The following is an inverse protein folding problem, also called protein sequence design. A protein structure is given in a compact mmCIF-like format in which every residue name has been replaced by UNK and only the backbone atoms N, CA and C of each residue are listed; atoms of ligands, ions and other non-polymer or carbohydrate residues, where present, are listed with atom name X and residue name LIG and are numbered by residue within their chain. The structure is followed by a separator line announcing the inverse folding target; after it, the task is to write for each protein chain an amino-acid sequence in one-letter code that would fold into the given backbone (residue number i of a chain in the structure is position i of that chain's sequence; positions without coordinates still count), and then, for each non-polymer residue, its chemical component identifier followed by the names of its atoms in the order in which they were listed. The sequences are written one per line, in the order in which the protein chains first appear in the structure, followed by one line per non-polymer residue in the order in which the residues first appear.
data_IF_615088252852
#
_entry.id   IF_615088252852
#
_cell.length_a   1.000
_cell.length_b   1.000
_cell.length_c   1.000
_cell.angle_alpha   90.00
_cell.angle_beta   90.00
_cell.angle_gamma   90.00
#
_symmetry.space_group_name_H-M   'P 1'
#
loop_
_entity.id
_entity.type
_entity.pdbx_description
1 polymer ?
#
# COMPACT_ATOMS: atom_id res chain seq x y z
N UNK A 1 -0.40 -3.74 0.45
CA UNK A 1 -1.53 -2.37 -0.21
C UNK A 1 -2.21 -2.96 0.98
N UNK A 2 -2.84 -1.42 1.79
CA UNK A 2 -3.82 -1.27 2.96
C UNK A 2 -5.38 -1.13 1.79
N UNK A 3 -6.40 -1.80 2.30
CA UNK A 3 -7.88 -1.59 2.20
C UNK A 3 -8.04 -1.20 3.33
N UNK A 4 -8.93 0.58 3.45
CA UNK A 4 -9.78 1.23 4.51
C UNK A 4 -10.77 1.17 3.99
N UNK A 5 -11.83 0.86 4.95
CA UNK A 5 -13.40 1.91 4.86
C UNK A 5 -13.45 3.44 4.31
N UNK A 6 -14.23 3.53 3.12
CA UNK A 6 -14.35 5.03 3.27
C UNK A 6 -15.11 5.51 4.40
N UNK A 7 -16.00 4.74 4.82
CA UNK A 7 -17.25 5.04 5.45
C UNK A 7 -17.03 4.76 6.76
N UNK A 8 -15.88 4.20 7.71
CA UNK A 8 -15.78 3.99 8.88
C UNK A 8 -16.37 2.61 9.46
N UNK A 9 -16.70 1.81 8.40
CA UNK A 9 -16.87 0.23 8.84
C UNK A 9 -15.86 -0.19 8.56
N UNK A 10 -15.79 -1.55 9.58
CA UNK A 10 -14.33 -2.65 10.03
C UNK A 10 -14.65 -3.64 8.60
N UNK A 11 -13.75 -2.97 7.71
CA UNK A 11 -13.38 -3.99 6.66
C UNK A 11 -12.89 -5.50 7.34
N UNK A 12 -11.68 -5.00 8.47
CA UNK A 12 -11.65 -6.47 8.86
C UNK A 12 -12.32 -7.55 9.76
N UNK A 13 -13.61 -6.74 9.78
CA UNK A 13 -15.01 -7.52 10.43
C UNK A 13 -15.56 -8.84 9.56
N UNK A 14 -15.06 -8.31 8.05
CA UNK A 14 -15.46 -9.06 7.05
C UNK A 14 -14.80 -10.80 7.58
N UNK A 15 -15.74 -11.86 7.53
CA UNK A 15 -15.41 -13.11 7.40
C UNK A 15 -14.21 -13.73 6.67
N UNK A 16 -12.74 -14.29 7.06
CA UNK A 16 -11.95 -14.74 6.11
C UNK A 16 -12.06 -15.18 4.95
N UNK A 17 -12.86 -15.82 5.09
CA UNK A 17 -13.56 -16.80 3.76
C UNK A 17 -14.31 -15.78 2.70
N UNK A 18 -14.69 -14.87 3.60
CA UNK A 18 -15.25 -13.96 1.95
C UNK A 18 -14.72 -12.79 2.36
N UNK A 19 -13.50 -12.57 2.57
CA UNK A 19 -12.57 -11.52 2.25
C UNK A 19 -11.83 -12.38 1.06
N UNK A 20 -11.11 -14.09 1.23
CA UNK A 20 -10.54 -14.44 0.25
C UNK A 20 -11.07 -14.78 -0.99
N UNK A 21 -12.48 -15.03 -0.74
CA UNK A 21 -13.24 -14.91 -2.27
C UNK A 21 -12.82 -13.76 -3.08
N UNK A 22 -13.33 -12.69 -2.16
CA UNK A 22 -13.66 -11.35 -3.14
C UNK A 22 -12.02 -11.26 -3.73
N UNK A 23 -11.27 -10.82 -2.87
CA UNK A 23 -9.98 -10.73 -2.80
C UNK A 23 -9.12 -11.25 -4.42
N UNK A 24 -10.13 -12.68 -3.84
CA UNK A 24 -9.21 -14.11 -5.46
C UNK A 24 -10.29 -13.63 -6.85
N UNK A 25 -11.31 -12.89 -6.43
CA UNK A 25 -11.64 -12.78 -7.51
C UNK A 25 -11.44 -11.43 -8.50
N UNK A 26 -10.90 -10.76 -7.67
CA UNK A 26 -9.77 -9.49 -7.74
C UNK A 26 -8.44 -9.99 -8.31
N UNK A 27 -7.59 -11.16 -8.10
CA UNK A 27 -5.76 -11.00 -8.10
C UNK A 27 -6.04 -12.43 -8.85
N UNK A 28 -6.82 -13.44 -9.04
CA UNK A 28 -6.74 -14.99 -9.26
C UNK A 28 -5.29 -15.65 -9.48
N UNK A 29 -4.65 -15.01 -8.00
CA UNK A 29 -3.45 -15.67 -7.74
C UNK A 29 -3.26 -15.57 -6.23
N UNK A 30 -2.04 -15.84 -5.88
CA UNK A 30 -1.82 -16.54 -4.84
C UNK A 30 -1.22 -14.38 -3.98
N UNK A 31 -1.66 -14.28 -3.15
CA UNK A 31 -1.88 -13.67 -2.06
C UNK A 31 -2.07 -13.79 -0.98
N UNK A 32 -1.64 -13.34 0.14
CA UNK A 32 -1.88 -13.13 1.56
C UNK A 32 -2.79 -11.41 2.12
N UNK A 33 -3.58 -12.66 3.33
CA UNK A 33 -4.22 -11.10 3.65
C UNK A 33 -3.73 -11.32 5.12
N UNK A 34 -3.84 -10.16 5.73
CA UNK A 34 -3.42 -9.92 7.37
C UNK A 34 -4.76 -8.83 7.66
N UNK A 35 -5.09 -9.16 8.39
CA UNK A 35 -6.29 -7.98 9.11
C UNK A 35 -5.19 -7.15 10.07
N UNK A 36 -5.43 -5.75 10.09
CA UNK A 36 -4.65 -3.99 10.47
C UNK A 36 -5.95 -3.82 11.86
N UNK A 37 -5.59 -3.00 12.97
CA UNK A 37 -6.32 -2.24 13.61
C UNK A 37 -6.97 -1.18 12.10
N UNK A 38 -6.68 -1.02 11.08
CA UNK A 38 -6.90 -0.05 10.03
C UNK A 38 -7.98 -0.45 9.05
N UNK A 39 -7.81 -1.44 9.00
CA UNK A 39 -8.41 -2.26 7.97
C UNK A 39 -7.96 -3.59 7.28
N UNK A 40 -7.60 -3.79 6.49
CA UNK A 40 -6.78 -5.15 5.49
C UNK A 40 -5.75 -4.65 4.97
N UNK A 41 -4.43 -5.30 5.02
CA UNK A 41 -3.23 -5.77 4.35
C UNK A 41 -3.44 -6.87 3.41
N UNK A 42 -2.73 -6.37 1.89
CA UNK A 42 -2.79 -7.39 1.37
C UNK A 42 -1.19 -7.21 0.68
N UNK A 43 -0.99 -8.76 0.47
CA UNK A 43 0.70 -8.79 -0.05
C UNK A 43 0.13 -9.79 -1.42
N UNK A 44 1.25 -9.27 -2.27
CA UNK A 44 0.84 -10.07 -3.32
C UNK A 44 2.27 -10.30 -4.16
N UNK A 45 2.42 -11.30 -5.12
CA UNK A 45 3.97 -11.31 -5.64
C UNK A 45 3.91 -10.61 -6.82
N UNK A 46 2.81 -10.40 -7.62
CA UNK A 46 3.09 -9.41 -9.13
C UNK A 46 2.50 -8.27 -9.19
N UNK A 47 3.66 -7.49 -9.63
CA UNK A 47 3.51 -5.95 -9.60
C UNK A 47 2.30 -5.82 -10.63
N UNK A 48 2.39 -6.16 -11.83
CA UNK A 48 0.93 -5.91 -12.70
C UNK A 48 -0.46 -6.26 -12.07
N UNK A 49 -0.54 -7.09 -10.55
CA UNK A 49 -1.81 -6.96 -10.17
C UNK A 49 -1.93 -5.56 -9.50
N UNK A 50 -0.95 -4.86 -9.22
CA UNK A 50 -1.10 -3.44 -8.43
C UNK A 50 -2.40 -2.58 -9.17
N UNK A 51 -2.49 -2.18 -10.76
CA UNK A 51 -3.53 -1.98 -11.39
C UNK A 51 -4.61 -2.16 -11.10
N UNK A 52 -5.43 -3.43 -10.67
CA UNK A 52 -6.38 -4.67 -10.21
C UNK A 52 -6.96 -3.63 -8.87
N UNK A 53 -5.92 -4.04 -7.89
CA UNK A 53 -6.39 -3.55 -6.66
C UNK A 53 -6.49 -2.17 -6.27
N UNK A 54 -5.81 -1.49 -7.04
CA UNK A 54 -6.07 0.41 -7.31
C UNK A 54 -7.40 0.66 -7.56
N UNK A 55 -7.85 -0.29 -8.32
CA UNK A 55 -9.81 -0.07 -9.33
C UNK A 55 -10.16 -0.52 -8.36
N UNK A 56 -10.12 -1.23 -6.86
CA UNK A 56 -11.24 -1.96 -6.44
C UNK A 56 -11.57 -0.89 -5.41
N UNK A 57 -12.99 -0.36 -5.79
CA UNK A 57 -13.40 0.28 -4.51
C UNK A 57 -14.79 0.02 -4.23
N UNK A 58 -14.84 -1.61 -3.54
CA UNK A 58 -15.47 -2.41 -2.90
C UNK A 58 -15.18 -3.06 -2.57
N UNK A 59 -15.48 -3.94 -1.23
CA UNK A 59 -15.34 -5.50 -0.59
C UNK A 59 -16.01 -5.90 -0.24
N UNK A 60 -16.87 -6.55 -0.64
CA UNK A 60 -17.91 -7.44 0.30
C UNK A 60 -19.02 -6.70 0.46
N UNK A 61 -19.34 -6.01 -0.03
CA UNK A 61 -19.84 -4.50 0.50
C UNK A 61 -19.75 -3.60 0.95
N UNK A 62 -18.65 -3.46 1.11
CA UNK A 62 -18.12 -2.03 2.26
C UNK A 62 -17.32 -1.21 0.97
N UNK A 63 -17.58 0.25 0.84
CA UNK A 63 -16.88 1.27 -0.28
C UNK A 63 -15.61 1.44 0.76
N UNK A 64 -14.63 0.65 -0.36
CA UNK A 64 -13.37 0.25 0.45
C UNK A 64 -12.29 1.44 -0.14
N UNK A 65 -11.45 2.57 0.34
CA UNK A 65 -10.13 2.99 -0.51
C UNK A 65 -8.49 2.10 -0.02
N UNK A 66 -7.99 1.89 -1.43
CA UNK A 66 -6.92 1.08 -1.43
C UNK A 66 -5.81 1.80 -1.75
N UNK A 67 -4.58 1.30 -0.82
CA UNK A 67 -3.63 2.63 -0.54
C UNK A 67 -2.15 1.89 -0.85
N UNK A 68 -1.61 1.95 -1.12
CA UNK A 68 0.02 1.44 -0.81
C UNK A 68 0.47 1.59 -0.13
N UNK A 69 1.09 0.55 0.53
CA UNK A 69 1.36 0.70 2.36
C UNK A 69 3.43 1.20 2.03
N UNK A 70 3.37 2.43 2.42
CA UNK A 70 4.87 3.29 2.42
C UNK A 70 6.09 2.11 3.51
N UNK A 71 5.29 0.98 4.59
CA UNK A 71 6.49 0.59 5.57
C UNK A 71 6.36 -0.87 5.31
N UNK A 72 5.98 -1.71 4.04
CA UNK A 72 6.25 -2.92 4.28
C UNK A 72 7.03 -3.69 3.17
N UNK A 73 6.95 -2.87 2.82
CA UNK A 73 8.12 -2.96 1.17
C UNK A 73 9.10 -1.59 1.18
N UNK A 74 9.53 -1.14 2.31
CA UNK A 74 10.65 -0.21 1.66
C UNK A 74 12.00 -0.56 2.36
N UNK A 75 12.84 -0.56 1.97
CA UNK A 75 14.41 -0.10 2.55
C UNK A 75 14.27 1.14 3.18
N UNK A 76 14.89 1.72 4.31
CA UNK A 76 14.94 3.10 4.81
C UNK A 76 16.67 3.31 4.65
N UNK A 77 16.54 4.14 3.49
CA UNK A 77 18.21 4.19 3.67
C UNK A 77 18.74 6.09 3.48
N UNK A 78 19.73 6.20 4.04
CA UNK A 78 20.21 7.36 4.34
C UNK A 78 21.18 7.89 3.10
N UNK A 79 21.15 9.30 2.95
CA UNK A 79 21.94 9.31 1.70
C UNK A 79 22.35 11.03 2.60
N UNK A 80 23.17 11.35 2.67
CA UNK A 80 24.08 12.39 3.49
C UNK A 80 25.71 12.79 2.55
N UNK A 81 24.99 13.93 1.78
CA UNK A 81 25.98 14.35 0.70
C UNK A 81 26.41 15.82 0.48
N UNK A 82 27.23 16.99 0.56
CA UNK A 82 27.18 17.82 0.66
C UNK A 82 26.43 19.01 -0.36
N UNK A 83 26.28 18.30 -2.07
CA UNK A 83 25.66 18.65 -2.61
C UNK A 83 24.03 18.77 -2.44
N UNK A 84 23.71 18.07 -1.43
CA UNK A 84 21.87 17.96 -2.07
C UNK A 84 21.71 18.56 -0.56
N UNK A 85 22.27 19.34 -0.40
CA UNK A 85 21.82 20.65 0.66
C UNK A 85 20.41 21.43 0.17
N UNK A 86 20.82 22.01 -1.33
CA UNK A 86 19.56 22.31 -2.20
C UNK A 86 18.58 21.78 -2.58
N UNK A 87 18.62 20.29 -2.40
CA UNK A 87 17.65 19.89 -3.48
C UNK A 87 16.29 19.36 -2.52
N UNK A 88 15.53 19.51 -2.91
CA UNK A 88 13.90 18.93 -2.19
C UNK A 88 13.65 17.36 -2.23
N UNK A 89 12.79 16.96 -1.46
CA UNK A 89 12.21 15.76 -1.15
C UNK A 89 11.83 15.21 -2.82
N UNK A 90 10.91 16.57 -3.25
CA UNK A 90 10.12 15.44 -3.95
C UNK A 90 11.15 14.98 -5.89
N UNK A 91 11.88 16.00 -5.57
CA UNK A 91 13.19 15.20 -6.60
C UNK A 91 13.99 13.89 -6.21
N UNK A 92 13.72 13.38 -5.07
CA UNK A 92 14.61 12.80 -4.82
C UNK A 92 13.44 11.22 -5.01
N UNK A 93 12.11 11.61 -5.09
CA UNK A 93 10.84 10.77 -5.29
C UNK A 93 10.77 10.51 -7.15
N UNK A 94 11.26 11.84 -7.31
CA UNK A 94 10.85 11.62 -8.97
C UNK A 94 12.39 10.74 -9.38
N UNK A 95 13.47 11.57 -9.08
CA UNK A 95 14.63 11.46 -10.04
C UNK A 95 15.44 10.11 -9.47
N UNK A 96 15.17 9.79 -8.74
CA UNK A 96 15.77 8.12 -7.87
C UNK A 96 14.61 6.90 -8.15
N UNK A 97 15.07 6.05 -9.18
CA UNK A 97 13.96 4.92 -9.07
C UNK A 97 13.87 4.16 -8.15
N UNK A 98 12.66 3.55 -7.22
CA UNK A 98 12.49 3.11 -6.13
C UNK A 98 12.68 3.87 -5.12
N UNK A 99 12.30 5.30 -4.97
CA UNK A 99 12.57 5.72 -4.12
C UNK A 99 11.20 5.72 -4.17
N UNK A 100 10.06 5.45 -3.08
CA UNK A 100 8.16 5.70 -2.81
C UNK A 100 8.25 7.13 -1.60
N UNK A 101 9.29 7.26 -1.19
CA UNK A 101 9.27 8.47 -0.27
C UNK A 101 10.43 9.03 0.09
N UNK A 102 10.49 10.29 0.13
CA UNK A 102 12.31 11.02 0.95
C UNK A 102 11.37 11.77 1.98
N UNK A 103 12.35 12.07 3.19
CA UNK A 103 12.15 13.00 4.03
C UNK A 103 13.37 13.62 4.60
N UNK A 104 13.79 15.07 4.64
CA UNK A 104 14.79 15.51 5.41
C UNK A 104 14.77 15.05 6.73
N UNK A 105 16.05 14.98 7.48
CA UNK A 105 16.71 14.35 9.02
C UNK A 105 17.23 15.53 9.31
N UNK A 106 16.38 16.41 10.01
CA UNK A 106 17.05 17.46 10.90
C UNK A 106 17.08 17.57 12.14
N UNK A 107 18.46 17.57 12.41
CA UNK A 107 18.96 17.25 13.90
C UNK A 107 18.55 18.17 14.84
#
# INVERSE_FOLDING_TARGET
MNVESVRGESVSDLSPFKLQREIMGVLGGEFKISKTKRGVMLEWARKSDEEKLTKMKELGGIKVKVTRDTYLNTSRGVINHKDLRGSKEEEFVEWIPGVMSARRIEM
#
